data_IF_457088999238
#
_entry.id   IF_457088999238
#
_cell.length_a   1.000
_cell.length_b   1.000
_cell.length_c   1.000
_cell.angle_alpha   90.00
_cell.angle_beta   90.00
_cell.angle_gamma   90.00
#
_symmetry.space_group_name_H-M   'P 1'
#
loop_
_entity.id
_entity.type
_entity.pdbx_description
1 polymer ?
#
# COMPACT_ATOMS: atom_id res chain seq x y z
N UNK A 1 7.40 11.48 21.00
CA UNK A 1 7.87 10.58 20.64
C UNK A 1 7.47 9.76 19.26
N UNK A 2 8.02 10.44 18.22
CA UNK A 2 7.89 10.97 17.07
C UNK A 2 7.17 8.92 16.26
N UNK A 3 6.49 9.09 16.05
CA UNK A 3 6.10 7.49 15.46
C UNK A 3 6.30 7.65 14.37
N UNK A 4 7.68 6.70 13.53
CA UNK A 4 8.00 6.42 12.58
C UNK A 4 6.72 6.01 11.65
N UNK A 5 5.73 7.05 10.82
CA UNK A 5 5.20 5.96 10.11
C UNK A 5 6.02 6.52 8.69
N UNK A 6 6.67 5.19 8.42
CA UNK A 6 7.47 5.10 6.94
C UNK A 6 6.76 3.97 6.79
N UNK A 7 6.07 3.46 5.13
CA UNK A 7 5.58 2.55 4.61
C UNK A 7 6.45 1.87 4.18
N UNK A 8 7.84 1.70 5.07
CA UNK A 8 8.26 0.32 5.53
C UNK A 8 8.24 -0.01 6.78
N UNK A 9 7.48 0.23 7.79
CA UNK A 9 6.93 0.39 9.12
C UNK A 9 6.22 -0.92 9.51
N UNK A 10 6.15 -1.47 10.52
CA UNK A 10 4.79 -2.47 10.72
C UNK A 10 3.44 -1.26 11.38
N UNK A 11 4.03 -0.77 12.25
CA UNK A 11 2.99 0.60 12.57
C UNK A 11 2.22 1.44 11.38
N UNK A 12 2.49 0.60 10.09
CA UNK A 12 2.17 1.83 9.36
C UNK A 12 0.88 2.32 8.90
N UNK A 13 0.14 3.35 9.23
CA UNK A 13 -1.64 3.28 9.31
C UNK A 13 -2.24 2.95 8.23
N UNK A 14 -2.04 2.85 6.55
CA UNK A 14 -2.44 2.14 5.78
C UNK A 14 -2.23 1.22 5.36
N UNK A 15 -2.18 -0.02 6.37
CA UNK A 15 -2.11 -1.15 5.71
C UNK A 15 -3.48 -1.53 4.98
N UNK A 16 -3.67 -2.27 4.22
CA UNK A 16 -5.25 -2.71 3.18
C UNK A 16 -5.14 -3.84 3.29
N UNK A 17 -4.66 -5.08 3.42
CA UNK A 17 -4.24 -6.08 3.47
C UNK A 17 -2.95 -7.19 3.90
N UNK A 18 -3.23 -7.72 5.25
CA UNK A 18 -2.40 -8.94 5.44
C UNK A 18 -2.57 -10.29 4.41
N UNK A 19 -1.80 -10.20 2.96
CA UNK A 19 -1.70 -11.59 2.69
C UNK A 19 -0.79 -13.05 3.24
N UNK A 20 0.42 -12.93 4.16
CA UNK A 20 0.99 -13.55 4.67
C UNK A 20 1.67 -13.10 5.97
N UNK A 21 2.36 -13.37 6.88
CA UNK A 21 3.14 -12.93 7.96
C UNK A 21 4.21 -12.40 6.98
N UNK A 22 4.74 -12.23 5.81
CA UNK A 22 5.87 -11.59 4.73
C UNK A 22 5.22 -11.28 4.04
N UNK A 23 4.13 -11.43 3.33
CA UNK A 23 3.51 -10.49 2.71
C UNK A 23 1.85 -9.43 2.49
N UNK A 24 2.02 -8.18 2.05
CA UNK A 24 0.75 -7.03 2.78
C UNK A 24 0.62 -6.17 1.63
N UNK A 25 -0.68 -5.72 1.45
CA UNK A 25 -0.91 -4.81 1.04
C UNK A 25 -1.12 -3.58 1.28
N UNK A 26 -0.52 -2.27 0.96
CA UNK A 26 -0.55 -1.41 1.46
C UNK A 26 -1.05 -0.04 0.77
N UNK A 27 -1.94 1.12 1.06
CA UNK A 27 -2.02 2.23 0.13
C UNK A 27 -0.73 3.25 0.33
N UNK A 28 -0.15 3.60 -0.53
CA UNK A 28 0.91 4.10 -0.61
C UNK A 28 0.79 5.72 0.20
N UNK A 29 1.58 6.20 0.76
CA UNK A 29 1.75 7.86 1.64
C UNK A 29 0.70 8.90 0.57
N UNK A 30 1.20 8.57 -0.53
CA UNK A 30 0.59 9.33 -1.80
C UNK A 30 -1.02 9.49 -1.70
N UNK A 31 -1.41 8.11 -1.69
CA UNK A 31 -2.90 8.03 -1.62
C UNK A 31 -3.26 7.84 -3.22
N UNK A 32 -2.02 7.40 -4.22
CA UNK A 32 -2.73 6.71 -5.31
C UNK A 32 -2.68 5.71 -6.06
N UNK A 33 -1.99 4.68 -5.12
CA UNK A 33 -1.59 3.22 -5.98
C UNK A 33 -1.28 2.19 -4.61
N UNK A 34 -1.87 1.04 -4.75
CA UNK A 34 -1.38 0.23 -3.81
C UNK A 34 -0.19 -0.46 -4.20
N UNK A 35 0.50 -0.33 -2.75
CA UNK A 35 2.25 -1.24 -2.70
C UNK A 35 2.14 -2.65 -2.18
N UNK A 36 2.50 -4.14 -3.30
CA UNK A 36 2.68 -4.95 -2.48
C UNK A 36 4.39 -4.96 -1.98
N UNK A 37 4.42 -5.32 -0.71
CA UNK A 37 5.65 -5.42 0.15
C UNK A 37 5.63 -6.89 0.66
N UNK A 38 7.12 -7.04 0.81
CA UNK A 38 7.65 -8.45 1.00
C UNK A 38 8.62 -8.38 2.20
N UNK A 39 8.69 -8.69 3.36
CA UNK A 39 9.27 -8.67 4.11
C UNK A 39 10.13 -9.99 4.13
N UNK A 40 11.18 -10.16 4.65
CA UNK A 40 12.35 -11.80 4.83
C UNK A 40 11.90 -12.23 6.36
N UNK A 41 11.95 -13.96 6.29
CA UNK A 41 11.53 -14.91 7.26
C UNK A 41 12.68 -14.70 7.65
N UNK A 42 12.67 -14.18 9.20
CA UNK A 42 13.78 -15.43 10.30
C UNK A 42 13.49 -14.12 11.72
N UNK A 43 14.13 -14.54 12.76
CA UNK A 43 14.15 -13.92 14.09
C UNK A 43 14.37 -12.35 13.95
N UNK A 44 14.90 -12.09 13.05
CA UNK A 44 14.87 -10.50 13.23
C UNK A 44 14.05 -9.58 11.92
N UNK A 45 12.69 -9.24 12.35
CA UNK A 45 11.71 -8.71 11.67
C UNK A 45 12.41 -7.28 10.49
N UNK A 46 12.77 -8.49 9.60
CA UNK A 46 13.22 -6.97 8.72
C UNK A 46 12.21 -6.11 7.77
N UNK A 47 12.56 -4.81 7.34
CA UNK A 47 12.03 -3.98 6.84
C UNK A 47 11.16 -4.23 6.02
N UNK A 48 9.62 -3.85 5.77
CA UNK A 48 8.96 -4.05 4.90
C UNK A 48 9.44 -3.62 3.66
N UNK A 49 9.81 -4.32 1.92
CA UNK A 49 9.94 -3.59 1.00
C UNK A 49 9.13 -4.04 -0.20
N UNK A 50 8.65 -2.98 -1.14
CA UNK A 50 8.10 -3.26 -2.10
C UNK A 50 8.15 -3.68 -3.03
N UNK A 51 7.55 -4.67 -3.64
CA UNK A 51 7.78 -5.83 -4.93
C UNK A 51 7.03 -5.15 -6.31
N UNK A 52 6.06 -4.37 -5.97
CA UNK A 52 5.33 -3.51 -6.93
C UNK A 52 4.33 -2.59 -6.62
N UNK A 53 4.09 -1.48 -7.86
CA UNK A 53 3.08 -0.65 -7.67
C UNK A 53 1.51 -0.75 -8.63
N UNK A 54 0.33 -0.47 -8.04
CA UNK A 54 -0.40 -1.45 -8.53
C UNK A 54 -1.62 -0.20 -8.80
N UNK A 55 -2.35 0.54 -10.05
CA UNK A 55 -3.70 0.84 -10.18
C UNK A 55 -4.49 -0.34 -10.15
N UNK A 56 -4.61 -1.61 -10.46
CA UNK A 56 -5.42 -2.51 -10.59
C UNK A 56 -5.54 -3.86 -9.91
N UNK A 57 -6.51 -3.94 -9.21
CA UNK A 57 -6.65 -5.30 -8.49
C UNK A 57 -6.28 -6.44 -9.44
N UNK A 58 -6.34 -6.56 -10.49
CA UNK A 58 -6.30 -7.73 -10.95
C UNK A 58 -4.78 -7.78 -11.42
N UNK A 59 -3.61 -6.59 -11.76
CA UNK A 59 -2.39 -6.36 -11.55
C UNK A 59 -1.82 -6.74 -10.24
N UNK A 60 -2.22 -6.20 -9.16
CA UNK A 60 -1.85 -6.91 -7.77
C UNK A 60 -1.94 -8.41 -7.35
N UNK A 61 -3.17 -8.67 -7.93
CA UNK A 61 -3.59 -10.39 -7.55
C UNK A 61 -2.64 -11.06 -8.34
N UNK A 62 -2.48 -10.65 -9.65
CA UNK A 62 -2.02 -11.32 -10.33
C UNK A 62 -0.40 -11.96 -9.69
N UNK A 63 0.01 -10.81 -9.25
CA UNK A 63 1.69 -10.38 -9.15
C UNK A 63 1.40 -11.61 -7.50
N UNK A 64 0.75 -10.88 -6.74
CA UNK A 64 0.59 -11.47 -5.42
C UNK A 64 0.39 -13.23 -5.62
N UNK A 65 -0.13 -13.75 -6.31
CA UNK A 65 -0.21 -15.46 -6.51
C UNK A 65 1.08 -15.53 -7.02
N UNK A 66 2.19 -14.77 -7.92
CA UNK A 66 3.18 -15.68 -8.24
C UNK A 66 4.43 -15.51 -7.33
N UNK A 67 3.67 -14.58 -6.00
CA UNK A 67 4.64 -14.71 -5.00
C UNK A 67 3.95 -15.63 -3.83
N UNK A 68 3.21 -16.38 -4.46
CA UNK A 68 2.67 -17.71 -3.59
C UNK A 68 1.09 -16.89 -2.26
N UNK A 69 1.11 -15.71 -2.39
CA UNK A 69 0.05 -15.17 -1.42
C UNK A 69 -0.99 -15.80 -1.84
N UNK A 70 -2.30 -16.05 -0.64
CA UNK A 70 -3.94 -16.12 -0.99
C UNK A 70 -4.00 -14.71 -1.24
N UNK A 71 -5.03 -14.82 -2.56
CA UNK A 71 -5.71 -14.21 -2.81
C UNK A 71 -7.37 -13.10 -2.91
N UNK A 72 -7.70 -14.40 -2.35
CA UNK A 72 -8.98 -13.82 -1.97
C UNK A 72 -9.50 -12.99 -0.89
N UNK A 73 -8.59 -12.73 -0.08
CA UNK A 73 -8.79 -10.86 0.39
C UNK A 73 -8.56 -9.83 -0.51
N UNK A 74 -8.09 -9.99 -1.68
CA UNK A 74 -8.08 -9.24 -2.06
C UNK A 74 -9.29 -9.18 -3.18
N UNK A 75 -9.76 -9.56 -3.28
CA UNK A 75 -11.36 -9.64 -3.91
C UNK A 75 -12.35 -8.51 -3.55
N UNK A 76 -12.31 -8.21 -2.43
CA UNK A 76 -13.03 -7.08 -1.69
C UNK A 76 -12.20 -5.98 -2.53
N UNK A 77 -11.47 -5.59 -3.10
CA UNK A 77 -10.75 -4.65 -3.29
C UNK A 77 -11.57 -3.57 -4.56
N UNK A 78 -11.80 -2.83 -4.64
CA UNK A 78 -12.29 -2.34 -5.60
C UNK A 78 -11.63 -2.70 -7.37
N UNK A 79 -11.93 -2.78 -8.08
CA UNK A 79 -11.43 -3.45 -9.97
C UNK A 79 -10.18 -2.01 -10.13
N UNK A 80 -10.35 -0.95 -9.72
CA UNK A 80 -9.44 0.10 -10.23
C UNK A 80 -8.81 0.75 -8.31
N UNK A 81 -7.71 1.22 -8.30
CA UNK A 81 -7.30 2.20 -6.85
C UNK A 81 -8.15 3.16 -6.82
N UNK A 82 -8.97 3.84 -6.03
CA UNK A 82 -9.26 4.80 -5.36
C UNK A 82 -9.09 5.65 -4.49
N UNK A 83 -8.08 6.56 -5.18
CA UNK A 83 -7.50 7.89 -4.48
C UNK A 83 -8.41 8.07 -3.01
N UNK A 84 -7.72 8.04 -1.95
CA UNK A 84 -8.10 8.55 -1.02
C UNK A 84 -8.98 10.14 -1.68
N UNK A 85 -9.74 10.74 -0.62
CA UNK A 85 -10.78 12.08 -1.40
C UNK A 85 -9.22 12.99 -1.40
N UNK A 86 -9.52 13.39 -2.73
CA UNK A 86 -8.29 14.51 -3.06
C UNK A 86 -8.74 15.89 -2.44
N UNK A 87 -9.31 16.05 -1.19
CA UNK A 87 -9.04 17.25 -0.22
C UNK A 87 -7.69 17.64 0.97
N UNK A 88 -7.18 18.43 -0.08
CA UNK A 88 -5.65 18.90 0.74
C UNK A 88 -5.00 19.84 -0.25
N UNK A 89 -5.36 19.50 -1.22
CA UNK A 89 -4.69 20.90 -1.86
C UNK A 89 -5.22 21.32 -3.40
N UNK A 90 -6.94 21.83 -3.01
CA UNK A 90 -7.23 23.23 -4.02
C UNK A 90 -5.67 24.19 -3.74
N UNK A 91 -5.23 24.69 -5.21
CA UNK A 91 -4.29 26.03 -5.33
C UNK A 91 -5.30 27.21 -4.63
N UNK A 92 -4.40 27.78 -3.74
CA UNK A 92 -5.52 29.14 -3.46
C UNK A 92 -4.75 30.15 -4.42
N UNK A 93 -5.21 30.59 -4.88
CA UNK A 93 -5.14 31.91 -6.31
C UNK A 93 -4.77 32.84 -5.16
N UNK A 94 -3.86 32.95 -5.37
CA UNK A 94 -3.73 34.61 -4.74
C UNK A 94 -4.24 35.58 -5.93
N UNK A 95 -5.44 36.37 -5.16
CA UNK A 95 -5.98 37.33 -6.14
C UNK A 95 -4.86 38.87 -6.62
N UNK A 96 -4.44 38.69 -8.05
CA UNK A 96 -3.81 40.25 -8.26
C UNK A 96 -4.76 41.13 -7.88
N UNK A 97 -3.72 42.09 -6.19
CA UNK A 97 -3.98 43.11 -5.98
C UNK A 97 -2.90 44.10 -6.62
#
# INVERSE_FOLDING_TARGET
MTEHHHETSDSYAAVVAHLTDTLRVISCKDGIQWVLQKRGGGSAQRPWRAKGYFLTRKALTRVSASLGAPTDTLEALPPTFRPKDSAKHAPATPALT
#
